data_IF_657237343268
#
_entry.id   IF_657237343268
#
_cell.length_a   1.000
_cell.length_b   1.000
_cell.length_c   1.000
_cell.angle_alpha   90.00
_cell.angle_beta   90.00
_cell.angle_gamma   90.00
#
_symmetry.space_group_name_H-M   'P 1'
#
loop_
_entity.id
_entity.type
_entity.pdbx_description
1 polymer ?
#
# COMPACT_ATOMS: atom_id res chain seq x y z
N UNK A 1 -27.34 -9.62 15.51
CA UNK A 1 -27.64 -9.72 14.67
C UNK A 1 -27.13 -10.16 13.53
N UNK A 2 -27.67 -11.05 12.75
CA UNK A 2 -26.86 -11.72 11.49
C UNK A 2 -26.12 -11.05 10.71
N UNK A 3 -25.02 -11.28 9.76
CA UNK A 3 -24.39 -11.32 9.02
C UNK A 3 -24.96 -11.00 7.52
N UNK A 4 -24.60 -9.37 7.09
CA UNK A 4 -25.22 -9.58 5.69
C UNK A 4 -24.49 -10.00 4.52
N UNK A 5 -24.59 -11.26 4.00
CA UNK A 5 -23.90 -11.88 2.73
C UNK A 5 -24.01 -11.80 1.60
N UNK A 6 -23.73 -11.58 0.84
CA UNK A 6 -24.13 -11.11 -0.83
C UNK A 6 -22.51 -11.70 -1.68
N UNK A 7 -23.40 -12.37 -2.96
CA UNK A 7 -22.63 -12.79 -3.64
C UNK A 7 -22.91 -12.10 -5.41
N UNK A 8 -22.16 -11.67 -5.74
CA UNK A 8 -22.49 -10.69 -6.96
C UNK A 8 -21.11 -10.97 -8.34
N UNK A 9 -21.60 -10.74 -9.50
CA UNK A 9 -20.22 -11.24 -10.87
C UNK A 9 -19.68 -9.45 -10.88
N UNK A 10 -18.79 -9.55 -11.38
CA UNK A 10 -17.78 -8.63 -11.76
C UNK A 10 -18.17 -7.51 -12.59
N UNK A 11 -18.86 -6.05 -12.25
CA UNK A 11 -19.38 -4.88 -12.74
C UNK A 11 -20.34 -4.89 -12.59
N UNK A 12 -21.48 -5.63 -11.82
CA UNK A 12 -22.84 -5.10 -11.52
C UNK A 12 -22.65 -4.53 -10.36
N UNK A 13 -23.73 -3.62 -10.25
CA UNK A 13 -24.30 -2.49 -9.04
C UNK A 13 -25.11 -3.13 -8.34
N UNK A 14 -24.75 -3.86 -7.22
CA UNK A 14 -26.23 -4.25 -6.21
C UNK A 14 -26.55 -3.22 -4.77
N UNK A 15 -27.60 -3.10 -5.40
CA UNK A 15 -28.12 -2.26 -3.71
C UNK A 15 -28.46 -3.14 -2.45
N UNK A 16 -27.89 -2.63 -1.60
CA UNK A 16 -27.69 -3.22 -0.30
C UNK A 16 -28.58 -2.70 0.94
N UNK A 17 -29.70 -3.26 1.20
CA UNK A 17 -30.48 -2.61 2.22
C UNK A 17 -30.18 -2.52 3.45
N UNK A 18 -29.50 -1.63 4.37
CA UNK A 18 -28.66 -1.64 5.30
C UNK A 18 -29.96 -1.88 6.72
N UNK A 19 -29.52 -2.37 7.54
CA UNK A 19 -30.56 -2.60 9.01
C UNK A 19 -30.68 -0.91 9.20
N UNK A 20 -30.61 0.17 9.40
CA UNK A 20 -30.73 1.58 9.71
C UNK A 20 -31.31 2.12 8.44
N UNK A 21 -32.18 1.53 7.27
CA UNK A 21 -32.55 1.49 6.15
C UNK A 21 -32.17 2.69 5.18
N UNK A 22 -30.45 2.66 5.11
CA UNK A 22 -29.74 2.93 4.28
C UNK A 22 -29.63 2.29 3.29
N UNK A 23 -29.08 2.76 1.83
CA UNK A 23 -29.40 2.36 1.02
C UNK A 23 -27.59 2.13 0.39
N UNK A 24 -27.04 0.79 0.18
CA UNK A 24 -25.78 0.72 0.27
C UNK A 24 -25.69 0.15 -1.15
N UNK A 25 -25.04 0.94 -2.34
CA UNK A 25 -24.62 0.63 -3.43
C UNK A 25 -23.26 -0.34 -3.81
N UNK A 26 -22.86 -1.55 -3.77
CA UNK A 26 -22.20 -1.95 -4.36
C UNK A 26 -21.42 -2.57 -5.67
N UNK A 27 -20.39 -1.85 -6.31
CA UNK A 27 -20.10 -2.21 -7.60
C UNK A 27 -18.77 -3.44 -7.49
N UNK A 28 -18.34 -4.11 -8.37
CA UNK A 28 -17.09 -4.71 -8.45
C UNK A 28 -16.44 -3.37 -9.35
N UNK A 29 -15.13 -3.79 -9.73
CA UNK A 29 -14.21 -2.92 -10.52
C UNK A 29 -14.57 -4.05 -11.55
N UNK A 30 -13.96 -2.65 -12.62
CA UNK A 30 -14.64 -2.82 -14.33
C UNK A 30 -13.24 -4.21 -14.10
N UNK A 31 -13.55 -5.18 -15.46
CA UNK A 31 -12.31 -5.67 -15.67
C UNK A 31 -11.41 -5.42 -16.03
N UNK A 32 -11.46 -4.21 -16.87
CA UNK A 32 -10.45 -3.20 -17.95
C UNK A 32 -9.42 -2.43 -16.62
N UNK A 33 -9.80 -2.21 -15.45
CA UNK A 33 -9.04 -1.74 -14.35
C UNK A 33 -7.14 -2.03 -14.51
N UNK A 34 -6.36 -0.96 -15.01
CA UNK A 34 -5.28 -1.39 -14.35
C UNK A 34 -4.77 -0.40 -13.25
N UNK A 35 -4.27 -1.23 -12.26
CA UNK A 35 -4.15 -0.41 -10.89
C UNK A 35 -2.57 0.07 -11.09
N UNK A 36 -1.63 -0.33 -12.33
CA UNK A 36 -0.65 0.77 -12.00
C UNK A 36 -0.30 1.81 -12.71
N UNK A 37 -1.46 2.76 -13.40
CA UNK A 37 -1.57 3.86 -13.28
C UNK A 37 -2.10 4.79 -11.88
N UNK A 38 -1.19 5.64 -11.57
CA UNK A 38 -1.35 6.29 -10.78
C UNK A 38 -2.39 7.48 -10.89
N UNK A 39 -2.38 8.11 -12.00
CA UNK A 39 -3.22 8.93 -12.43
C UNK A 39 -4.97 8.41 -12.57
N UNK A 40 -4.77 7.62 -13.16
CA UNK A 40 -6.28 6.65 -13.57
C UNK A 40 -6.83 6.61 -12.10
N UNK A 41 -5.51 5.58 -11.24
CA UNK A 41 -6.62 5.36 -9.63
C UNK A 41 -7.16 6.74 -9.27
N UNK A 42 -6.43 8.22 -8.92
CA UNK A 42 -6.90 9.41 -8.48
C UNK A 42 -8.18 9.50 -9.27
N UNK A 43 -7.75 9.69 -10.44
CA UNK A 43 -8.95 10.29 -11.34
C UNK A 43 -10.31 9.31 -11.02
N UNK A 44 -10.11 7.85 -10.53
CA UNK A 44 -11.38 7.17 -10.67
C UNK A 44 -11.69 7.41 -9.05
N UNK A 45 -11.09 7.41 -8.04
CA UNK A 45 -11.53 7.61 -6.50
C UNK A 45 -11.98 9.29 -6.30
N UNK A 46 -11.65 10.35 -7.36
CA UNK A 46 -12.45 11.52 -7.19
C UNK A 46 -13.96 11.50 -8.25
N UNK A 47 -13.74 10.75 -9.33
CA UNK A 47 -15.24 10.68 -9.94
C UNK A 47 -16.36 10.19 -8.90
N UNK A 48 -15.38 8.85 -8.68
CA UNK A 48 -16.76 8.18 -7.82
C UNK A 48 -16.97 8.91 -6.27
N UNK A 49 -16.03 9.69 -5.64
CA UNK A 49 -16.24 10.50 -4.67
C UNK A 49 -17.19 11.64 -5.06
N UNK A 50 -16.98 11.88 -5.69
CA UNK A 50 -18.25 13.10 -6.86
C UNK A 50 -19.44 12.43 -6.87
N UNK A 51 -19.98 11.13 -6.86
CA UNK A 51 -21.26 10.67 -6.87
C UNK A 51 -21.45 10.04 -5.50
N UNK A 52 -21.33 10.08 -4.59
CA UNK A 52 -21.08 10.18 -3.33
C UNK A 52 -20.79 8.53 -2.91
N UNK A 53 -20.03 7.92 -4.06
CA UNK A 53 -19.88 6.56 -4.23
C UNK A 53 -18.39 6.41 -3.71
N UNK A 54 -17.91 5.02 -2.65
CA UNK A 54 -16.83 4.98 -2.29
C UNK A 54 -16.25 4.10 -2.69
N UNK A 55 -15.41 3.71 -3.27
CA UNK A 55 -14.56 2.98 -3.73
C UNK A 55 -13.88 1.92 -3.17
N UNK A 56 -13.61 0.64 -3.25
CA UNK A 56 -13.61 -0.06 -2.87
C UNK A 56 -12.52 -1.18 -2.84
N UNK A 57 -11.37 -1.88 -2.55
CA UNK A 57 -10.60 -2.87 -3.52
C UNK A 57 -9.30 -2.30 -3.70
N UNK A 58 -8.43 -2.95 -4.98
CA UNK A 58 -7.11 -2.67 -5.10
C UNK A 58 -7.19 -1.38 -6.24
N UNK A 59 -7.08 -0.29 -5.50
CA UNK A 59 -6.98 0.91 -6.17
C UNK A 59 -5.39 1.18 -7.16
N UNK A 60 -4.33 1.04 -6.53
CA UNK A 60 -2.98 1.60 -7.16
C UNK A 60 -2.38 0.47 -6.67
N UNK A 61 -1.42 -0.29 -6.97
CA UNK A 61 -0.18 -0.76 -7.45
C UNK A 61 1.01 -0.09 -8.25
N UNK A 62 1.84 0.07 -7.20
CA UNK A 62 3.23 0.20 -7.22
C UNK A 62 4.28 -0.71 -8.32
N UNK A 63 4.50 -1.24 -9.02
CA UNK A 63 5.06 -2.73 -9.48
C UNK A 63 6.69 -2.46 -9.10
N UNK A 64 7.32 -1.20 -9.25
CA UNK A 64 8.70 -0.90 -8.87
C UNK A 64 8.70 -0.41 -7.13
N UNK A 65 7.70 -0.43 -6.19
CA UNK A 65 8.44 -0.34 -5.03
C UNK A 65 8.84 -1.31 -4.48
N UNK A 66 9.98 -0.75 -4.24
CA UNK A 66 11.49 -2.12 -3.60
C UNK A 66 10.84 -1.78 -2.11
N UNK A 67 11.38 -2.73 -1.56
CA UNK A 67 11.13 -3.55 -0.24
C UNK A 67 11.51 -2.27 1.02
N UNK A 68 11.16 -2.07 2.08
CA UNK A 68 11.12 -1.03 2.82
C UNK A 68 12.78 -1.23 3.23
N UNK A 69 13.47 -2.36 3.40
CA UNK A 69 14.85 -2.40 3.84
C UNK A 69 15.84 -2.23 2.71
N UNK A 70 15.33 -1.54 1.29
CA UNK A 70 16.13 -2.10 0.21
C UNK A 70 16.08 -0.23 0.36
N UNK A 71 14.79 0.15 0.27
CA UNK A 71 14.42 1.55 0.28
C UNK A 71 15.35 2.32 1.48
N UNK A 72 15.12 2.40 2.29
CA UNK A 72 16.05 2.44 3.45
C UNK A 72 17.73 2.06 3.26
N UNK A 73 17.70 1.83 2.86
CA UNK A 73 19.88 1.31 2.65
C UNK A 73 19.96 0.24 3.74
N UNK A 74 19.09 -0.38 4.86
CA UNK A 74 19.51 -0.93 5.68
C UNK A 74 19.93 -2.37 5.23
N UNK A 75 20.78 -2.83 6.69
CA UNK A 75 21.52 -3.76 6.56
C UNK A 75 19.80 -4.98 6.82
N UNK A 76 20.52 -6.41 5.82
CA UNK A 76 19.58 -7.67 5.34
C UNK A 76 19.67 -8.23 7.00
N UNK A 77 20.89 -7.94 7.98
CA UNK A 77 20.36 -8.61 9.45
C UNK A 77 19.71 -7.97 10.12
N UNK A 78 19.35 -8.52 11.10
CA UNK A 78 18.05 -7.63 12.62
C UNK A 78 19.49 -7.21 13.53
N UNK A 79 18.94 -6.19 14.00
CA UNK A 79 19.97 -5.14 14.40
C UNK A 79 20.17 -5.49 15.53
N UNK A 80 18.90 -6.73 16.32
CA UNK A 80 19.58 -7.32 17.68
C UNK A 80 20.53 -8.09 17.76
N UNK A 81 20.56 -9.09 16.44
CA UNK A 81 21.67 -10.11 16.07
C UNK A 81 22.78 -9.83 15.64
N UNK A 82 23.44 -7.89 15.71
CA UNK A 82 24.42 -7.10 15.52
C UNK A 82 25.51 -6.62 17.02
N UNK A 83 26.64 -7.64 17.06
CA UNK A 83 27.01 -7.13 18.86
C UNK A 83 28.06 -6.10 18.29
N UNK A 84 28.60 -5.36 19.74
CA UNK A 84 29.67 -4.56 19.64
C UNK A 84 30.84 -4.74 18.37
N UNK A 85 31.29 -5.65 18.52
CA UNK A 85 32.15 -5.41 17.45
C UNK A 85 31.95 -5.14 16.17
N UNK A 86 30.78 -5.59 15.65
CA UNK A 86 30.07 -4.98 14.30
C UNK A 86 29.87 -3.52 13.86
N UNK A 87 29.10 -3.31 15.12
CA UNK A 87 28.92 -2.47 15.04
C UNK A 87 29.44 -0.68 15.13
N UNK A 88 30.56 -1.34 15.55
CA UNK A 88 32.01 -0.90 16.65
C UNK A 88 33.25 -0.65 15.33
N UNK A 89 33.60 -0.11 14.73
CA UNK A 89 35.13 -0.29 13.63
C UNK A 89 36.12 0.04 14.68
N UNK A 90 35.94 0.65 15.67
CA UNK A 90 37.11 1.35 16.44
C UNK A 90 37.66 2.18 16.16
N UNK A 91 38.32 3.58 16.86
CA UNK A 91 39.41 4.55 16.40
C UNK A 91 39.72 4.45 15.04
N UNK A 92 40.45 3.63 14.94
CA UNK A 92 41.62 3.52 13.95
C UNK A 92 40.32 3.37 12.53
N UNK A 93 39.69 2.51 12.26
CA UNK A 93 38.93 2.54 10.97
C UNK A 93 38.08 3.88 10.73
N UNK A 94 37.76 4.22 11.58
CA UNK A 94 37.05 6.08 11.79
C UNK A 94 38.41 6.93 11.30
N UNK A 95 39.24 6.89 11.90
CA UNK A 95 40.46 7.67 11.18
C UNK A 95 40.54 7.79 9.58
N UNK A 96 40.84 6.29 9.49
CA UNK A 96 40.89 5.73 7.93
C UNK A 96 39.85 6.42 6.99
N UNK A 97 38.36 6.53 7.71
CA UNK A 97 37.50 7.00 6.71
C UNK A 97 37.43 8.33 6.87
N UNK A 98 37.45 9.05 7.59
CA UNK A 98 37.45 9.97 7.44
C UNK A 98 38.84 10.92 6.89
N UNK A 99 39.95 9.88 6.65
CA UNK A 99 40.87 10.71 5.49
C UNK A 99 40.41 10.34 4.20
N UNK A 100 39.52 9.26 3.94
CA UNK A 100 39.37 8.53 2.58
C UNK A 100 37.67 10.32 2.35
N UNK A 101 37.32 11.38 2.59
CA UNK A 101 36.19 12.13 2.51
C UNK A 101 37.13 13.20 3.28
N UNK A 102 37.91 13.71 2.87
CA UNK A 102 39.32 15.47 2.80
C UNK A 102 39.63 15.38 1.88
#
# INVERSE_FOLDING_TARGET
RSEITTEYAPGEMVEVQQHDGSMLRLRKLHPDYDPTDRYAAMSYMQVHQARGEIVTGLLYLDSLATDLHTALNTSDKPLNTLGAAQLCPGAGELEKMNATLR
#
